data_IF_060117020568
#
_entry.id   IF_060117020568
#
_cell.length_a   1.000
_cell.length_b   1.000
_cell.length_c   1.000
_cell.angle_alpha   90.00
_cell.angle_beta   90.00
_cell.angle_gamma   90.00
#
_symmetry.space_group_name_H-M   'P 1'
#
loop_
_entity.id
_entity.type
_entity.pdbx_description
1 polymer ?
#
# COMPACT_ATOMS: atom_id res chain seq x y z
N UNK A 1 -8.35 3.05 -10.96
CA UNK A 1 -9.58 3.60 -10.34
C UNK A 1 -8.81 5.05 -10.26
N UNK A 2 -9.31 5.99 -11.68
CA UNK A 2 -9.49 7.33 -11.51
C UNK A 2 -10.90 8.11 -11.08
N UNK A 3 -11.65 7.31 -10.44
CA UNK A 3 -12.98 7.98 -9.81
C UNK A 3 -12.48 9.06 -8.66
N UNK A 4 -12.82 10.11 -9.12
CA UNK A 4 -13.49 11.27 -7.70
C UNK A 4 -14.89 10.68 -6.82
N UNK A 5 -14.44 10.90 -5.77
CA UNK A 5 -15.50 10.28 -4.40
C UNK A 5 -16.83 11.78 -4.90
N UNK A 6 -18.00 11.09 -5.22
CA UNK A 6 -18.93 11.87 -4.92
C UNK A 6 -19.55 12.30 -3.92
N UNK A 7 -19.19 13.36 -3.73
CA UNK A 7 -19.37 14.45 -3.26
C UNK A 7 -21.14 14.77 -2.13
N UNK A 8 -22.26 14.44 -2.85
CA UNK A 8 -23.62 14.41 -2.70
C UNK A 8 -23.68 13.35 -2.31
N UNK A 9 -22.75 11.91 -2.24
CA UNK A 9 -23.45 11.08 -1.18
C UNK A 9 -22.79 11.06 0.29
N UNK A 10 -23.39 10.61 1.62
CA UNK A 10 -22.94 11.13 2.65
C UNK A 10 -21.68 10.12 2.81
N UNK A 11 -20.81 9.90 3.39
CA UNK A 11 -19.83 9.04 4.51
C UNK A 11 -20.38 8.45 5.58
N UNK A 12 -19.80 7.67 6.42
CA UNK A 12 -19.74 7.01 7.38
C UNK A 12 -19.03 7.36 8.12
N UNK A 13 -17.97 8.11 7.72
CA UNK A 13 -17.18 9.29 8.59
C UNK A 13 -18.01 10.58 9.48
N UNK A 14 -18.73 11.40 8.00
CA UNK A 14 -19.72 12.05 8.21
C UNK A 14 -20.53 12.13 9.23
N UNK A 15 -21.27 10.37 9.45
CA UNK A 15 -22.27 10.04 10.15
C UNK A 15 -21.51 10.00 11.75
N UNK A 16 -20.66 9.72 11.40
CA UNK A 16 -19.80 9.37 12.82
C UNK A 16 -19.22 10.75 13.37
N UNK A 17 -18.68 11.63 12.84
CA UNK A 17 -17.99 12.71 13.16
C UNK A 17 -19.75 13.44 13.74
N UNK A 18 -20.84 13.72 12.62
CA UNK A 18 -21.73 14.33 13.55
C UNK A 18 -22.70 13.41 14.61
N UNK A 19 -22.45 12.17 15.23
CA UNK A 19 -22.22 12.13 16.49
C UNK A 19 -21.37 11.83 17.45
N UNK A 20 -20.62 13.00 16.98
CA UNK A 20 -19.55 13.48 18.47
C UNK A 20 -18.23 12.69 17.99
N UNK A 21 -18.12 11.28 17.57
CA UNK A 21 -16.86 10.58 17.36
C UNK A 21 -15.39 11.34 16.64
N UNK A 22 -14.23 11.52 17.04
CA UNK A 22 -13.62 11.88 16.82
C UNK A 22 -12.57 11.00 15.82
N UNK A 23 -12.53 11.55 14.57
CA UNK A 23 -12.29 10.86 13.18
C UNK A 23 -11.01 11.17 12.32
N UNK A 24 -10.57 10.30 12.45
CA UNK A 24 -8.93 10.38 11.79
C UNK A 24 -8.99 9.58 9.93
N UNK A 25 -7.95 9.49 9.31
CA UNK A 25 -7.51 8.93 8.38
C UNK A 25 -6.06 9.64 7.97
N UNK A 26 -5.32 8.72 7.89
CA UNK A 26 -3.98 8.81 7.27
C UNK A 26 -3.65 7.41 6.35
N UNK A 27 -2.86 8.14 5.57
CA UNK A 27 -1.90 7.58 4.34
C UNK A 27 -3.12 7.88 3.18
N UNK A 28 -2.90 6.58 2.25
CA UNK A 28 -3.78 5.80 1.58
C UNK A 28 -5.36 6.46 1.13
N UNK A 29 -5.67 7.58 0.21
CA UNK A 29 -7.16 8.00 0.12
C UNK A 29 -7.58 7.66 -1.21
N UNK A 30 -6.29 8.02 -2.24
CA UNK A 30 -7.38 7.48 -3.63
C UNK A 30 -8.56 8.02 -4.10
N UNK A 31 -9.09 8.71 -3.63
CA UNK A 31 -10.52 9.63 -4.03
C UNK A 31 -10.90 10.75 -4.60
N UNK A 32 -9.57 11.10 -4.89
CA UNK A 32 -9.65 12.37 -5.19
C UNK A 32 -8.41 13.32 -4.14
N UNK A 33 -7.95 14.73 -4.65
CA UNK A 33 -7.25 15.21 -3.98
C UNK A 33 -7.38 16.90 -4.35
N UNK A 34 -8.31 17.16 -4.00
CA UNK A 34 -8.96 18.83 -3.96
C UNK A 34 -10.20 18.71 -4.17
N UNK A 35 -10.25 20.08 -3.34
CA UNK A 35 -11.50 20.24 -3.11
C UNK A 35 -12.83 19.30 -2.55
N UNK A 36 -13.52 19.64 -2.81
CA UNK A 36 -14.80 18.25 -2.06
C UNK A 36 -14.32 16.96 -2.08
N UNK A 37 -13.55 16.45 -3.28
CA UNK A 37 -13.02 14.84 -2.97
C UNK A 37 -11.81 14.56 -1.92
N UNK A 38 -11.46 15.95 -1.01
CA UNK A 38 -10.73 15.47 -0.26
C UNK A 38 -11.42 14.42 1.56
N UNK A 39 -10.96 13.75 1.99
CA UNK A 39 -11.05 13.11 3.12
C UNK A 39 -12.29 14.02 3.95
N UNK A 40 -13.33 13.71 3.82
CA UNK A 40 -14.99 14.94 4.24
C UNK A 40 -15.45 13.41 5.55
N UNK A 41 -15.59 14.41 6.73
CA UNK A 41 -16.07 13.27 7.68
C UNK A 41 -15.06 13.38 8.81
N UNK A 42 -13.31 13.51 8.33
CA UNK A 42 -12.69 13.44 9.13
C UNK A 42 -12.17 14.82 9.77
N UNK A 43 -11.90 14.68 11.35
CA UNK A 43 -11.40 15.88 11.77
C UNK A 43 -10.43 16.01 12.06
N UNK A 44 -9.36 14.77 11.66
CA UNK A 44 -7.56 15.49 11.17
C UNK A 44 -7.67 14.49 10.14
N UNK A 45 -7.37 14.61 8.71
CA UNK A 45 -6.31 13.87 8.01
C UNK A 45 -5.35 13.96 7.36
N UNK A 46 -4.20 13.36 7.10
CA UNK A 46 -3.23 13.29 6.00
C UNK A 46 -3.25 12.22 5.40
N UNK A 47 -3.34 12.57 3.69
CA UNK A 47 -3.22 11.48 2.71
C UNK A 47 -1.84 11.69 1.80
N UNK A 48 -1.39 10.82 1.22
CA UNK A 48 -0.89 10.54 0.28
C UNK A 48 -1.67 11.02 -1.56
N UNK A 49 -0.71 11.89 -2.10
CA UNK A 49 -1.32 11.98 -3.76
C UNK A 49 -1.42 10.63 -4.19
N UNK A 50 -2.35 10.60 -4.94
CA UNK A 50 -2.15 9.02 -5.78
C UNK A 50 -2.14 7.49 -5.02
N UNK A 51 -1.15 7.40 -5.32
CA UNK A 51 -0.35 6.09 -4.74
C UNK A 51 0.50 5.89 -3.45
N UNK A 52 1.31 7.36 -3.63
CA UNK A 52 1.83 7.42 -2.70
C UNK A 52 3.39 6.90 -3.11
N UNK A 53 4.76 7.40 -2.18
CA UNK A 53 5.69 6.78 -2.42
C UNK A 53 5.82 6.06 -1.28
N UNK A 54 6.92 5.14 -1.34
CA UNK A 54 7.71 4.59 -0.35
C UNK A 54 8.50 5.36 1.02
N UNK A 55 8.91 5.62 0.40
CA UNK A 55 9.91 6.86 1.03
C UNK A 55 10.10 8.25 0.19
N UNK A 56 10.33 9.09 1.58
CA UNK A 56 9.83 10.55 1.28
C UNK A 56 8.94 11.01 1.24
N UNK A 57 7.75 10.03 1.12
CA UNK A 57 6.24 10.60 0.60
C UNK A 57 6.00 12.13 0.70
N UNK A 58 5.53 12.70 -0.78
CA UNK A 58 4.71 13.78 -0.51
C UNK A 58 3.07 13.27 0.19
N UNK A 59 2.85 14.11 1.40
CA UNK A 59 1.62 14.12 2.17
C UNK A 59 1.00 15.76 1.79
N UNK A 60 -0.60 15.29 1.47
CA UNK A 60 -1.64 16.39 1.53
C UNK A 60 -2.46 16.72 2.92
N UNK A 61 -2.45 17.88 3.66
CA UNK A 61 -2.61 17.98 4.92
C UNK A 61 -4.00 19.12 4.74
N UNK A 62 -4.41 20.41 5.85
CA UNK A 62 -5.01 21.39 5.55
C UNK A 62 -4.17 22.33 4.99
N UNK A 63 -2.73 22.16 5.55
CA UNK A 63 -1.80 23.54 4.93
C UNK A 63 -1.20 23.20 4.03
N UNK A 64 -1.65 21.69 3.15
CA UNK A 64 -1.14 21.51 1.86
C UNK A 64 -0.43 20.68 1.14
N UNK A 65 0.40 20.27 0.35
CA UNK A 65 1.38 19.21 0.19
C UNK A 65 2.25 19.86 0.48
N UNK A 66 3.57 18.85 1.18
CA UNK A 66 4.75 18.82 2.09
C UNK A 66 5.02 17.59 1.89
N UNK A 67 6.23 17.21 1.77
CA UNK A 67 7.48 16.34 1.27
C UNK A 67 7.16 15.68 3.25
N UNK A 68 6.78 14.24 3.66
CA UNK A 68 7.68 14.09 5.23
C UNK A 68 8.80 12.84 5.07
N UNK A 69 9.77 13.26 5.52
CA UNK A 69 10.90 12.27 5.40
C UNK A 69 10.95 11.17 6.34
N UNK A 70 11.36 9.94 5.55
CA UNK A 70 11.05 8.64 6.33
C UNK A 70 10.29 7.59 5.55
N UNK A 71 10.11 6.54 5.73
CA UNK A 71 9.02 5.20 5.23
C UNK A 71 8.10 5.29 5.38
N UNK A 72 7.12 5.62 4.46
CA UNK A 72 5.59 5.34 4.49
C UNK A 72 4.93 4.98 5.20
N UNK A 73 5.53 3.75 5.85
CA UNK A 73 4.20 2.63 6.85
C UNK A 73 4.99 3.12 7.76
N UNK A 74 6.05 3.61 8.96
CA UNK A 74 6.14 3.97 9.70
C UNK A 74 5.71 5.90 9.85
N UNK A 75 5.65 6.82 8.96
CA UNK A 75 5.05 7.56 9.33
C UNK A 75 3.80 7.95 8.91
N UNK A 76 3.32 6.76 8.48
CA UNK A 76 1.79 6.72 8.64
C UNK A 76 1.09 5.65 10.02
N UNK A 77 1.59 5.10 10.70
CA UNK A 77 1.68 4.72 11.59
C UNK A 77 1.91 5.66 13.13
N UNK A 78 3.46 6.16 12.80
CA UNK A 78 3.74 7.82 13.95
C UNK A 78 2.51 8.35 13.61
N UNK A 79 2.11 9.35 13.06
CA UNK A 79 1.19 9.83 12.85
C UNK A 79 -0.57 9.35 13.21
N UNK A 80 -0.88 8.33 13.36
CA UNK A 80 -1.84 7.32 13.88
C UNK A 80 -1.89 7.46 15.20
N UNK A 81 -0.56 6.76 15.67
CA UNK A 81 0.06 7.09 17.54
C UNK A 81 -0.47 8.44 17.92
N UNK A 82 0.17 9.67 17.18
CA UNK A 82 0.37 11.08 17.44
C UNK A 82 -1.53 11.19 17.81
N UNK A 83 -1.83 11.16 16.96
CA UNK A 83 -3.78 11.26 17.17
C UNK A 83 -4.40 10.19 17.89
N UNK A 84 -3.73 9.26 18.33
CA UNK A 84 -4.48 8.53 19.46
C UNK A 84 -3.66 9.19 21.14
N UNK A 85 -2.80 9.62 21.43
CA UNK A 85 -2.57 9.88 22.45
C UNK A 85 -2.40 11.49 22.85
N UNK A 86 -3.52 12.35 21.32
CA UNK A 86 -4.46 13.44 21.49
C UNK A 86 -5.49 12.85 22.37
N UNK A 87 -5.63 11.46 21.88
CA UNK A 87 -7.52 11.19 22.47
C UNK A 87 -7.81 11.36 23.86
N UNK A 88 -8.72 11.05 24.60
CA UNK A 88 -8.98 11.32 26.31
C UNK A 88 -9.27 9.73 25.87
N UNK A 89 -8.89 9.07 27.25
CA UNK A 89 -9.14 7.53 27.74
C UNK A 89 -10.99 7.12 28.14
N UNK A 90 -11.00 6.18 27.08
CA UNK A 90 -12.21 5.39 26.72
C UNK A 90 -13.14 6.40 26.18
N UNK A 91 -12.46 7.52 24.82
CA UNK A 91 -13.35 8.25 23.74
C UNK A 91 -13.69 6.86 23.28
N UNK A 92 -15.04 6.68 22.25
CA UNK A 92 -15.35 5.58 21.28
C UNK A 92 -14.93 7.11 20.22
N UNK A 93 -13.67 6.44 18.91
CA UNK A 93 -13.56 7.07 17.67
C UNK A 93 -13.38 6.15 16.67
N UNK A 94 -13.09 6.57 15.20
CA UNK A 94 -12.94 5.93 14.23
C UNK A 94 -11.51 6.56 13.15
N UNK A 95 -10.78 5.85 13.17
CA UNK A 95 -9.83 6.21 12.36
C UNK A 95 -9.28 5.05 11.56
N UNK A 96 -8.81 5.66 10.49
CA UNK A 96 -8.60 5.09 9.10
C UNK A 96 -6.97 5.01 9.35
N UNK A 97 -6.52 3.82 8.80
CA UNK A 97 -4.47 3.30 8.52
C UNK A 97 -4.33 3.08 7.65
N UNK A 98 -4.07 3.49 6.26
CA UNK A 98 -4.27 3.27 5.15
C UNK A 98 -2.88 3.04 4.49
N UNK A 99 -2.43 2.38 4.73
CA UNK A 99 -0.71 2.14 4.58
C UNK A 99 -0.51 1.90 3.06
N UNK A 100 0.31 2.84 1.78
CA UNK A 100 0.73 1.93 0.51
C UNK A 100 1.14 0.93 0.78
N UNK A 101 2.08 0.08 1.30
CA UNK A 101 2.17 -1.11 1.18
C UNK A 101 1.37 -2.16 1.42
N UNK A 102 0.98 -3.33 0.95
CA UNK A 102 1.96 -3.64 -0.10
C UNK A 102 1.55 -3.39 -1.66
N UNK A 103 1.48 -1.97 -1.87
CA UNK A 103 1.30 -1.89 -3.22
C UNK A 103 2.57 -2.20 -4.26
N UNK A 104 2.43 -2.24 -5.17
CA UNK A 104 3.72 -1.53 -6.51
C UNK A 104 4.11 -0.32 -6.74
N UNK A 105 5.26 0.04 -6.84
CA UNK A 105 6.62 -1.11 -7.20
C UNK A 105 7.45 -1.44 -5.15
N UNK A 106 7.09 -2.62 -4.96
CA UNK A 106 7.68 -2.99 -3.45
C UNK A 106 8.82 -2.68 -3.38
N UNK A 107 9.07 -1.92 -2.49
CA UNK A 107 10.14 -0.99 -1.89
C UNK A 107 10.46 -0.98 -0.41
N UNK A 108 11.10 -2.49 0.24
CA UNK A 108 11.26 -2.63 1.59
C UNK A 108 12.20 -1.26 2.29
N UNK A 109 11.83 -0.91 3.16
CA UNK A 109 13.06 -0.33 4.46
C UNK A 109 14.07 -0.51 4.44
N UNK A 110 14.84 0.01 4.95
CA UNK A 110 16.52 -0.58 5.55
C UNK A 110 16.25 -2.04 6.42
N UNK A 111 15.32 -1.63 7.63
CA UNK A 111 15.50 -2.93 8.80
C UNK A 111 15.29 -3.87 8.03
N UNK A 112 14.12 -4.50 6.87
CA UNK A 112 13.87 -5.49 6.24
C UNK A 112 14.56 -6.06 5.22
N UNK A 113 15.14 -5.14 4.70
CA UNK A 113 16.08 -5.47 3.16
C UNK A 113 16.29 -7.08 3.85
N UNK A 114 17.16 -7.34 4.56
CA UNK A 114 17.96 -8.62 4.86
C UNK A 114 16.88 -10.06 4.88
N UNK A 115 15.55 -9.63 5.03
CA UNK A 115 15.01 -10.61 5.02
C UNK A 115 14.79 -11.46 3.65
N UNK A 116 14.29 -13.33 4.08
CA UNK A 116 14.30 -13.61 2.88
C UNK A 116 15.58 -13.35 1.84
N UNK A 117 16.82 -13.58 1.64
CA UNK A 117 17.85 -13.05 1.40
C UNK A 117 18.67 -13.76 0.80
N UNK A 118 18.30 -15.02 1.88
CA UNK A 118 19.30 -16.33 1.55
C UNK A 118 18.67 -17.42 1.36
N UNK A 119 17.43 -17.18 1.01
CA UNK A 119 16.51 -18.45 0.39
C UNK A 119 15.98 -18.51 -0.55
N UNK A 120 15.42 -19.37 -1.53
CA UNK A 120 14.52 -19.32 -2.78
C UNK A 120 13.02 -19.79 -1.54
N UNK A 121 12.14 -18.36 -1.84
CA UNK A 121 10.71 -18.31 -2.18
C UNK A 121 9.96 -19.45 -2.42
N UNK A 122 8.89 -20.70 -2.07
CA UNK A 122 8.52 -21.93 -2.70
C UNK A 122 7.58 -21.02 -3.85
N UNK A 123 7.32 -21.94 -4.80
CA UNK A 123 6.54 -21.50 -5.50
C UNK A 123 5.02 -22.08 -5.38
N UNK A 124 4.26 -21.45 -5.67
CA UNK A 124 2.53 -22.37 -5.60
C UNK A 124 2.98 -23.38 -6.69
N UNK A 125 1.53 -24.56 -6.44
CA UNK A 125 1.08 -25.63 -7.39
C UNK A 125 1.02 -24.93 -8.44
N UNK A 126 -0.15 -23.70 -8.32
CA UNK A 126 -0.77 -22.94 -9.45
C UNK A 126 0.28 -21.97 -10.05
N UNK A 127 1.60 -21.88 -9.53
CA UNK A 127 2.30 -21.27 -10.25
C UNK A 127 2.90 -21.01 -11.95
N UNK A 128 2.14 -22.15 -12.72
CA UNK A 128 1.88 -22.29 -13.94
C UNK A 128 0.50 -22.56 -14.39
N UNK A 129 -0.31 -22.35 -13.78
CA UNK A 129 -2.02 -22.08 -13.92
C UNK A 129 -2.03 -21.34 -15.16
N UNK A 130 -2.77 -21.96 -16.16
CA UNK A 130 -3.11 -21.20 -17.35
C UNK A 130 -4.80 -20.44 -17.42
N UNK A 131 -4.90 -20.65 -16.38
CA UNK A 131 -6.40 -19.82 -16.28
C UNK A 131 -7.28 -20.57 -16.82
N UNK A 132 -7.45 -21.64 -17.88
CA UNK A 132 -8.63 -21.93 -18.86
C UNK A 132 -9.79 -22.11 -18.18
N UNK A 133 -10.10 -23.10 -17.02
CA UNK A 133 -11.04 -23.62 -16.49
C UNK A 133 -11.98 -21.98 -15.63
N UNK A 134 -10.97 -20.76 -15.79
CA UNK A 134 -11.43 -19.68 -14.63
C UNK A 134 -12.67 -18.83 -15.68
N UNK A 135 -13.17 -17.65 -15.05
CA UNK A 135 -13.84 -16.92 -15.43
C UNK A 135 -13.20 -16.09 -16.50
N UNK A 136 -13.71 -15.25 -17.21
CA UNK A 136 -13.55 -14.62 -18.19
C UNK A 136 -12.28 -13.44 -18.14
N UNK A 137 -12.76 -12.82 -16.82
CA UNK A 137 -12.24 -11.74 -16.12
C UNK A 137 -10.99 -12.31 -15.78
N UNK A 138 -11.00 -13.34 -15.55
CA UNK A 138 -9.59 -13.57 -14.77
C UNK A 138 -8.52 -13.78 -15.99
N UNK A 139 -9.25 -14.37 -17.06
CA UNK A 139 -8.54 -15.16 -18.35
C UNK A 139 -7.80 -13.32 -18.64
N UNK A 140 -8.90 -12.70 -18.64
CA UNK A 140 -8.44 -10.99 -19.29
C UNK A 140 -7.68 -10.52 -18.43
N UNK A 141 -6.69 -10.73 -17.75
CA UNK A 141 -6.16 -10.37 -16.44
C UNK A 141 -5.05 -9.59 -17.18
N UNK A 142 -4.24 -8.12 -17.30
CA UNK A 142 -3.06 -7.59 -17.41
C UNK A 142 -2.25 -7.05 -16.14
N UNK A 143 -1.75 -8.06 -15.41
CA UNK A 143 -0.95 -7.77 -14.46
C UNK A 143 -0.57 -9.33 -13.97
N UNK A 144 0.10 -9.93 -14.98
CA UNK A 144 1.34 -11.06 -14.80
C UNK A 144 2.07 -11.10 -14.67
N UNK A 145 2.95 -11.70 -13.73
CA UNK A 145 4.58 -11.69 -13.44
C UNK A 145 4.99 -11.82 -14.35
N UNK A 146 4.60 -12.91 -15.66
CA UNK A 146 5.50 -13.77 -16.65
C UNK A 146 5.36 -12.21 -17.98
N UNK A 147 4.31 -11.71 -17.94
CA UNK A 147 4.67 -10.56 -19.13
C UNK A 147 4.58 -9.09 -18.73
N UNK A 148 3.43 -8.72 -17.62
CA UNK A 148 2.86 -7.29 -17.21
C UNK A 148 4.05 -6.47 -15.90
N UNK A 149 4.96 -7.52 -15.03
CA UNK A 149 6.11 -7.28 -14.32
C UNK A 149 7.35 -6.80 -15.38
N UNK A 150 7.82 -5.34 -14.97
CA UNK A 150 8.88 -5.05 -15.62
C UNK A 150 9.79 -4.42 -14.60
N UNK A 151 11.07 -3.77 -14.94
CA UNK A 151 12.56 -3.22 -14.81
C UNK A 151 11.73 -1.90 -13.04
N UNK A 152 10.90 -1.26 -13.86
CA UNK A 152 10.00 -0.17 -12.79
C UNK A 152 9.73 -1.23 -11.19
N UNK A 153 8.92 -2.26 -11.28
CA UNK A 153 8.64 -2.78 -10.58
C UNK A 153 9.61 -4.07 -9.66
N UNK A 154 10.95 -4.56 -10.57
CA UNK A 154 11.91 -5.12 -10.34
C UNK A 154 13.12 -4.61 -9.84
N UNK A 155 13.34 -3.03 -10.10
CA UNK A 155 14.37 -2.20 -9.80
C UNK A 155 15.57 -2.75 -10.65
N UNK A 156 15.47 -3.78 -11.06
CA UNK A 156 16.47 -4.11 -12.38
C UNK A 156 15.84 -4.53 -13.73
N UNK A 157 17.13 -4.76 -14.53
CA UNK A 157 16.80 -5.20 -15.60
C UNK A 157 16.92 -7.15 -16.07
N UNK A 158 16.28 -7.08 -16.89
CA UNK A 158 16.07 -8.66 -17.33
C UNK A 158 17.15 -9.19 -17.65
N UNK A 159 18.07 -9.68 -16.98
CA UNK A 159 19.07 -10.86 -17.62
C UNK A 159 19.12 -11.38 -18.92
N UNK A 160 20.29 -11.00 -19.81
CA UNK A 160 20.24 -11.62 -21.16
C UNK A 160 19.58 -13.01 -21.74
N UNK A 161 20.23 -13.97 -20.73
CA UNK A 161 20.03 -15.24 -20.72
C UNK A 161 18.57 -15.83 -20.13
N UNK A 162 17.75 -14.58 -19.94
CA UNK A 162 16.25 -14.98 -19.48
C UNK A 162 15.75 -14.36 -20.57
N UNK A 163 16.09 -13.77 -21.67
CA UNK A 163 15.19 -12.62 -22.89
C UNK A 163 14.53 -13.97 -23.92
N UNK A 164 13.77 -13.39 -24.54
CA UNK A 164 13.44 -14.57 -25.64
C UNK A 164 11.97 -15.11 -25.23
N UNK A 165 11.18 -15.68 -26.00
CA UNK A 165 9.96 -16.47 -25.58
C UNK A 165 10.55 -18.11 -25.18
N UNK A 166 11.70 -18.79 -25.51
CA UNK A 166 12.16 -19.74 -24.77
C UNK A 166 12.24 -19.94 -23.71
N UNK A 167 12.33 -19.18 -23.21
CA UNK A 167 12.51 -18.51 -21.33
C UNK A 167 12.24 -17.95 -20.51
N UNK A 168 10.62 -18.04 -21.08
CA UNK A 168 9.69 -17.47 -20.34
C UNK A 168 9.32 -18.30 -18.71
N UNK A 169 9.37 -19.09 -18.69
CA UNK A 169 9.25 -20.25 -17.24
C UNK A 169 10.16 -19.49 -16.85
N UNK A 170 11.32 -19.59 -17.00
CA UNK A 170 12.53 -19.40 -16.20
C UNK A 170 13.10 -17.77 -16.10
N UNK A 171 12.32 -17.12 -16.75
CA UNK A 171 11.95 -15.80 -16.47
C UNK A 171 11.25 -15.28 -15.50
N UNK A 172 10.00 -16.47 -15.57
CA UNK A 172 8.55 -16.06 -14.61
C UNK A 172 9.17 -16.34 -13.11
N UNK A 173 9.84 -17.55 -12.90
CA UNK A 173 10.14 -17.94 -11.80
C UNK A 173 11.43 -16.55 -11.37
N UNK A 174 12.56 -16.43 -12.09
CA UNK A 174 13.34 -15.19 -11.68
C UNK A 174 12.57 -13.69 -11.06
N UNK A 175 11.21 -13.33 -11.57
CA UNK A 175 10.88 -12.08 -11.88
C UNK A 175 10.16 -12.36 -10.02
N UNK A 176 9.78 -13.85 -10.21
CA UNK A 176 9.11 -14.08 -9.11
C UNK A 176 9.67 -14.02 -7.43
N UNK A 177 10.93 -14.34 -7.63
CA UNK A 177 11.91 -14.56 -6.26
C UNK A 177 12.04 -13.19 -5.99
N UNK A 178 12.17 -11.94 -7.17
CA UNK A 178 12.30 -10.42 -6.67
C UNK A 178 11.20 -10.36 -6.28
N UNK A 179 10.03 -9.94 -7.27
CA UNK A 179 8.76 -9.56 -6.15
C UNK A 179 8.23 -10.14 -5.10
N UNK A 180 8.71 -11.66 -4.49
CA UNK A 180 8.08 -11.69 -3.59
C UNK A 180 8.89 -11.89 -2.35
N UNK A 181 10.23 -10.93 -2.87
CA UNK A 181 11.15 -11.18 -1.52
C UNK A 181 10.51 -9.60 -1.49
N UNK A 182 10.88 -8.38 -2.10
CA UNK A 182 10.42 -7.23 -1.63
C UNK A 182 9.17 -7.32 -1.23
N UNK A 183 8.14 -7.83 -2.00
CA UNK A 183 6.41 -7.60 -0.86
C UNK A 183 6.81 -8.27 -0.09
N UNK A 184 7.57 -9.80 0.47
CA UNK A 184 7.29 -9.72 2.01
C UNK A 184 8.26 -9.37 3.33
N UNK A 185 9.23 -8.78 2.50
CA UNK A 185 10.37 -7.55 3.32
C UNK A 185 8.80 -6.30 3.57
N UNK A 186 8.09 -5.86 2.79
CA UNK A 186 6.83 -4.70 2.89
C UNK A 186 6.03 -5.32 3.66
N UNK A 187 5.51 -6.42 3.85
CA UNK A 187 4.79 -7.19 4.59
C UNK A 187 5.29 -7.22 5.88
N UNK A 188 6.40 -7.47 6.01
CA UNK A 188 6.96 -7.34 7.30
C UNK A 188 7.22 -5.86 8.06
N UNK A 189 7.08 -4.11 7.31
CA UNK A 189 7.06 -3.54 7.63
C UNK A 189 5.65 -2.78 8.12
N UNK A 190 4.56 -3.60 7.40
CA UNK A 190 3.21 -3.59 7.88
C UNK A 190 2.84 -4.35 9.48
N UNK A 191 3.00 -5.68 9.37
CA UNK A 191 3.05 -6.31 10.69
C UNK A 191 3.61 -5.51 11.66
N UNK A 192 4.80 -4.98 11.83
CA UNK A 192 5.54 -4.41 13.13
C UNK A 192 5.02 -3.28 13.44
N UNK A 193 4.54 -2.56 12.38
CA UNK A 193 3.50 -1.37 12.55
C UNK A 193 1.93 -1.63 12.94
N UNK A 194 1.22 -2.69 12.63
CA UNK A 194 0.00 -2.59 13.24
C UNK A 194 0.52 -3.17 14.55
N UNK A 195 1.62 -4.14 15.21
CA UNK A 195 2.09 -4.52 16.14
C UNK A 195 1.95 -3.31 17.11
N UNK A 196 2.81 -1.89 16.88
CA UNK A 196 2.63 -1.07 17.41
C UNK A 196 1.93 0.11 17.85
N UNK A 197 0.74 -0.16 17.20
CA UNK A 197 -0.85 0.31 16.92
C UNK A 197 -1.56 -0.25 18.18
N UNK A 198 -1.40 -1.72 17.74
CA UNK A 198 -2.16 -2.77 19.03
C UNK A 198 -1.85 -2.96 20.05
N UNK A 199 -0.32 -2.53 20.29
CA UNK A 199 0.03 -2.41 21.61
C UNK A 199 0.08 -1.07 22.28
N UNK A 200 -0.93 0.03 21.59
CA UNK A 200 -0.98 1.01 21.64
C UNK A 200 -2.55 0.93 22.75
N UNK A 201 -3.31 0.54 22.08
CA UNK A 201 -4.76 0.25 22.12
C UNK A 201 -5.39 -0.57 23.10
#
# INVERSE_FOLDING_TARGET
IWTEMDYRVPTFAEVLQGRAYPTAMFGKWHLGEHGPALPRGFDTWKIFPGQGDYVDPAMIDEGGTHTVPGYATDIVTDLSLEWLHGLGEAEPFCMLVHHKAPHRPWVPDEKHKHLYADGRIPEPETFFDDNETRSKAVRGVHMTIADDMGADDLKQEIPDHLRGPENREARMRWKYQIYMRDYLQCVQSIDDNVGRLLDHI
#
